data_IF_006310942032
#
_entry.id   IF_006310942032
#
_cell.length_a   1.000
_cell.length_b   1.000
_cell.length_c   1.000
_cell.angle_alpha   90.00
_cell.angle_beta   90.00
_cell.angle_gamma   90.00
#
_symmetry.space_group_name_H-M   'P 1'
#
loop_
_entity.id
_entity.type
_entity.pdbx_description
1 polymer ?
#
# COMPACT_ATOMS: atom_id res chain seq x y z
N UNK A 1 39.17 -8.50 -9.36
CA UNK A 1 39.01 -7.14 -10.22
C UNK A 1 40.43 -6.23 -10.17
N UNK A 2 40.39 -5.35 -10.91
CA UNK A 2 41.67 -4.60 -10.80
C UNK A 2 41.22 -3.29 -10.31
N UNK A 3 42.40 -2.38 -9.51
CA UNK A 3 42.22 -1.73 -8.85
C UNK A 3 41.63 -0.03 -9.43
N UNK A 4 41.71 -0.60 -10.99
CA UNK A 4 40.64 0.75 -11.76
C UNK A 4 39.25 0.14 -12.01
N UNK A 5 39.27 -0.95 -12.46
CA UNK A 5 37.73 -1.48 -12.31
C UNK A 5 37.18 -1.73 -10.87
N UNK A 6 37.78 -1.27 -9.39
CA UNK A 6 37.18 -1.07 -8.23
C UNK A 6 36.76 0.79 -8.37
N UNK A 7 37.92 1.25 -9.11
CA UNK A 7 37.94 2.74 -9.17
C UNK A 7 36.65 3.38 -9.84
N UNK A 8 36.58 2.58 -10.69
CA UNK A 8 35.37 3.05 -11.74
C UNK A 8 33.77 2.26 -11.28
N UNK A 9 34.17 1.07 -10.77
CA UNK A 9 32.85 1.00 -9.70
C UNK A 9 31.99 1.91 -9.12
N UNK A 10 32.77 2.49 -8.84
CA UNK A 10 32.77 3.52 -6.91
C UNK A 10 32.18 4.93 -7.77
N UNK A 11 32.80 4.73 -8.90
CA UNK A 11 32.77 6.63 -9.89
C UNK A 11 31.25 6.14 -10.13
N UNK A 12 30.95 5.76 -11.25
CA UNK A 12 29.26 5.46 -11.62
C UNK A 12 29.23 3.83 -11.58
N UNK A 13 29.84 2.94 -10.88
CA UNK A 13 29.02 1.32 -11.97
C UNK A 13 28.06 0.88 -10.78
N UNK A 14 28.04 1.20 -9.64
CA UNK A 14 26.90 1.30 -8.86
C UNK A 14 25.16 1.51 -8.88
N UNK A 15 25.19 2.76 -9.75
CA UNK A 15 23.91 3.10 -9.51
C UNK A 15 23.14 2.93 -10.23
N UNK A 16 23.69 2.10 -12.09
CA UNK A 16 22.74 1.06 -12.38
C UNK A 16 21.87 0.12 -12.11
N UNK A 17 23.09 -0.98 -11.02
CA UNK A 17 22.51 -1.94 -10.22
C UNK A 17 21.85 -1.83 -9.10
N UNK A 18 22.01 -0.42 -8.48
CA UNK A 18 21.17 -0.16 -7.57
C UNK A 18 19.93 -0.13 -7.82
N UNK A 19 19.33 0.78 -8.86
CA UNK A 19 18.47 1.11 -9.77
C UNK A 19 17.83 0.44 -10.31
N UNK A 20 18.56 -0.90 -10.51
CA UNK A 20 17.22 -2.14 -10.73
C UNK A 20 17.39 -2.98 -9.52
N UNK A 21 17.85 -2.99 -8.47
CA UNK A 21 17.66 -3.23 -7.59
C UNK A 21 16.71 -2.88 -6.41
N UNK A 22 16.46 -1.71 -6.52
CA UNK A 22 15.13 -0.41 -6.35
C UNK A 22 13.72 -0.75 -7.16
N UNK A 23 13.94 -0.99 -8.19
CA UNK A 23 12.94 -1.28 -9.40
C UNK A 23 12.41 -2.93 -8.82
N UNK A 24 13.28 -3.72 -9.05
CA UNK A 24 12.71 -5.23 -8.24
C UNK A 24 12.02 -4.90 -6.86
N UNK A 25 12.43 -4.13 -6.11
CA UNK A 25 12.12 -3.77 -4.72
C UNK A 25 10.56 -3.23 -4.62
N UNK A 26 10.09 -2.57 -5.38
CA UNK A 26 9.05 -1.81 -5.92
C UNK A 26 8.06 -2.05 -6.38
N UNK A 27 8.67 -3.26 -7.20
CA UNK A 27 7.55 -4.64 -8.08
C UNK A 27 7.05 -5.59 -6.64
N UNK A 28 8.08 -6.06 -5.67
CA UNK A 28 7.54 -6.68 -4.99
C UNK A 28 6.33 -5.67 -3.87
N UNK A 29 6.68 -4.76 -3.45
CA UNK A 29 5.85 -4.32 -2.85
C UNK A 29 4.67 -3.79 -3.58
N UNK A 30 4.29 -3.43 -4.80
CA UNK A 30 2.94 -3.41 -5.49
C UNK A 30 2.31 -4.70 -5.26
N UNK A 31 3.41 -5.87 -5.61
CA UNK A 31 2.39 -7.65 -5.96
C UNK A 31 1.50 -8.03 -4.60
N UNK A 32 2.32 -7.29 -3.31
CA UNK A 32 1.74 -7.22 -2.05
C UNK A 32 0.72 -6.25 -1.31
N UNK A 33 0.90 -5.13 -2.42
CA UNK A 33 0.09 -3.66 -1.55
C UNK A 33 -1.44 -3.94 -1.77
N UNK A 34 -1.50 -2.87 -1.17
CA UNK A 34 -3.06 -2.55 -1.40
C UNK A 34 -3.49 -1.97 -2.49
N UNK A 35 -4.83 -1.37 -3.26
CA UNK A 35 -4.94 -0.55 -4.36
C UNK A 35 -4.59 0.87 -3.93
N UNK A 36 -4.74 1.59 -3.49
CA UNK A 36 -3.55 2.77 -3.58
C UNK A 36 -2.04 2.66 -3.57
N UNK A 37 -1.23 1.12 -2.87
CA UNK A 37 0.05 1.31 -2.75
C UNK A 37 0.40 0.34 -4.43
N UNK A 38 -0.60 -0.35 -5.18
CA UNK A 38 -0.63 -0.66 -6.57
C UNK A 38 -0.10 0.41 -7.30
N UNK A 39 -1.17 1.33 -7.57
CA UNK A 39 -1.44 2.63 -8.19
C UNK A 39 -0.25 3.64 -8.20
N UNK A 40 0.37 3.75 -6.83
CA UNK A 40 1.33 4.74 -6.70
C UNK A 40 2.55 3.91 -7.31
N UNK A 41 2.92 2.45 -6.76
CA UNK A 41 3.87 1.69 -7.03
C UNK A 41 4.03 1.46 -8.43
N UNK A 42 3.35 1.61 -9.74
CA UNK A 42 3.09 1.70 -10.77
C UNK A 42 3.83 2.84 -11.64
N UNK A 43 3.14 3.62 -10.62
CA UNK A 43 3.16 4.92 -11.60
C UNK A 43 4.62 5.27 -11.21
N UNK A 44 5.52 5.35 -10.06
CA UNK A 44 6.83 5.31 -9.75
C UNK A 44 7.21 4.64 -10.87
N UNK A 45 7.25 3.37 -10.86
CA UNK A 45 8.50 2.05 -11.93
C UNK A 45 8.29 2.78 -13.55
N UNK A 46 6.85 3.51 -13.32
CA UNK A 46 7.07 3.98 -15.00
C UNK A 46 7.35 5.83 -14.93
N UNK A 47 7.94 6.00 -13.50
CA UNK A 47 8.84 7.03 -13.74
C UNK A 47 10.31 7.16 -14.05
N UNK A 48 10.77 8.38 -13.86
CA UNK A 48 12.38 8.13 -13.03
C UNK A 48 13.02 7.54 -11.85
N UNK A 49 14.53 7.36 -12.15
CA UNK A 49 14.81 6.50 -10.97
C UNK A 49 14.58 7.70 -9.30
N UNK A 50 14.60 8.85 -9.18
CA UNK A 50 14.07 9.03 -8.49
C UNK A 50 12.48 9.33 -8.13
N UNK A 51 11.52 9.24 -8.74
CA UNK A 51 10.11 8.62 -8.40
C UNK A 51 10.18 7.38 -7.83
N UNK A 52 11.23 6.23 -8.49
CA UNK A 52 11.19 4.97 -7.37
C UNK A 52 11.60 5.00 -5.98
N UNK A 53 12.93 6.27 -5.86
CA UNK A 53 13.40 6.68 -4.68
C UNK A 53 12.69 7.15 -4.43
N UNK A 54 11.74 8.24 -4.17
CA UNK A 54 10.76 8.89 -3.91
C UNK A 54 9.48 8.03 -2.89
N UNK A 55 9.51 7.15 -3.85
CA UNK A 55 7.59 5.80 -3.42
C UNK A 55 8.40 5.47 -2.07
N UNK A 56 10.05 4.46 -2.68
CA UNK A 56 10.33 3.98 -1.68
C UNK A 56 10.99 4.55 -0.30
N UNK A 57 11.03 5.73 -0.19
CA UNK A 57 11.33 6.31 1.11
C UNK A 57 10.14 6.91 1.64
N UNK A 58 8.97 7.27 0.74
CA UNK A 58 7.72 7.70 1.91
C UNK A 58 6.56 7.17 1.29
N UNK A 59 6.56 7.39 -0.36
CA UNK A 59 5.49 7.02 -1.03
C UNK A 59 4.38 5.58 -0.81
N UNK A 60 4.86 4.83 -0.60
CA UNK A 60 4.39 3.29 -0.08
C UNK A 60 3.29 3.09 0.99
N UNK A 61 4.04 3.85 2.16
CA UNK A 61 3.54 4.16 3.09
C UNK A 61 2.56 5.32 3.41
N UNK A 62 2.55 6.28 3.24
CA UNK A 62 1.30 7.22 2.48
C UNK A 62 -0.15 5.94 1.98
N UNK A 63 0.71 5.50 0.60
CA UNK A 63 -0.16 4.93 0.14
C UNK A 63 -1.12 3.66 0.68
N UNK A 64 -0.11 3.18 1.68
CA UNK A 64 -0.41 1.98 2.78
C UNK A 64 -1.58 2.66 3.78
N UNK A 65 -1.74 3.51 4.25
CA UNK A 65 -2.30 4.59 5.34
C UNK A 65 -3.38 5.27 4.37
N UNK A 66 -3.75 5.39 3.70
CA UNK A 66 -4.76 5.97 2.73
C UNK A 66 -5.80 4.08 2.36
N UNK A 67 -5.12 3.37 1.81
CA UNK A 67 -5.81 2.18 1.83
C UNK A 67 -6.35 2.01 3.26
N UNK A 68 -5.36 1.57 4.67
CA UNK A 68 -5.72 1.66 5.78
C UNK A 68 -7.15 2.19 6.13
N UNK A 69 -7.50 3.53 6.02
CA UNK A 69 -8.30 4.42 5.78
C UNK A 69 -9.61 4.18 5.73
N UNK A 70 -9.75 3.66 4.14
CA UNK A 70 -10.34 3.42 3.65
C UNK A 70 -10.74 1.82 4.25
N UNK A 71 -10.10 0.76 4.39
CA UNK A 71 -10.92 -0.12 4.89
C UNK A 71 -11.43 0.06 6.28
N UNK A 72 -10.44 1.03 7.20
CA UNK A 72 -11.32 0.96 8.48
C UNK A 72 -12.72 1.53 8.14
N UNK A 73 -12.81 2.36 7.22
CA UNK A 73 -14.51 3.55 7.00
C UNK A 73 -14.82 2.44 6.58
N UNK A 74 -14.54 1.50 5.47
CA UNK A 74 -16.00 0.39 4.95
C UNK A 74 -16.43 -0.81 6.71
N UNK A 75 -15.34 -0.81 7.11
CA UNK A 75 -15.43 -2.03 8.61
C UNK A 75 -16.92 -1.01 9.25
N UNK A 76 -16.41 0.64 9.41
CA UNK A 76 -17.55 1.33 10.42
C UNK A 76 -18.41 1.56 9.94
N UNK A 77 -18.70 1.42 8.66
CA UNK A 77 -20.08 1.55 7.63
C UNK A 77 -20.68 0.23 7.89
N UNK A 78 -20.11 -0.66 7.33
CA UNK A 78 -21.11 -2.05 7.69
C UNK A 78 -21.38 -2.51 9.04
N UNK A 79 -20.06 -2.66 9.83
CA UNK A 79 -20.79 -2.53 11.18
C UNK A 79 -21.72 -1.72 11.84
N UNK A 80 -22.02 -0.15 11.20
CA UNK A 80 -23.11 0.70 11.48
C UNK A 80 -24.28 0.01 11.08
N UNK A 81 -24.60 -0.43 9.66
CA UNK A 81 -25.76 -1.17 8.99
C UNK A 81 -26.05 -2.71 9.87
N UNK A 82 -25.41 -3.21 10.15
CA UNK A 82 -25.19 -4.36 10.64
C UNK A 82 -25.98 -4.25 12.24
N UNK A 83 -25.27 -3.31 12.84
CA UNK A 83 -26.16 -2.71 14.42
C UNK A 83 -27.59 -2.29 14.36
N UNK A 84 -27.47 -1.37 13.38
CA UNK A 84 -28.41 -1.23 13.45
C UNK A 84 -29.74 -2.04 12.70
N UNK A 85 -29.63 -2.75 11.89
CA UNK A 85 -30.26 -3.51 11.59
C UNK A 85 -30.62 -4.67 13.06
N UNK A 86 -29.54 -5.23 13.34
CA UNK A 86 -30.02 -5.86 14.97
C UNK A 86 -30.80 -5.16 15.79
N UNK A 87 -30.85 -3.63 16.16
CA UNK A 87 -31.96 -3.36 16.48
C UNK A 87 -33.18 -3.19 16.18
N UNK A 88 -33.16 -2.68 14.81
CA UNK A 88 -34.57 -2.37 14.43
C UNK A 88 -35.21 -4.24 14.76
N UNK A 89 -34.70 -5.08 14.55
CA UNK A 89 -35.30 -6.36 14.69
C UNK A 89 -35.32 -6.66 16.56
N UNK A 90 -34.49 -6.02 17.21
CA UNK A 90 -35.25 -6.32 18.85
C UNK A 90 -36.08 -5.35 19.37
N UNK A 91 -36.38 -4.13 18.86
CA UNK A 91 -37.27 -3.56 18.67
C UNK A 91 -38.76 -4.16 18.24
N UNK A 92 -38.86 -4.91 16.76
CA UNK A 92 -39.85 -5.59 16.53
C UNK A 92 -40.19 -6.71 17.42
N UNK A 93 -39.33 -7.50 18.01
CA UNK A 93 -39.22 -8.44 18.88
C UNK A 93 -39.73 -8.33 20.40
N UNK A 94 -40.39 -7.24 20.64
CA UNK A 94 -40.42 -7.04 22.29
C UNK A 94 -42.32 -6.81 22.34
N UNK A 95 -42.85 -7.29 23.50
CA UNK A 95 -43.10 -8.82 24.29
C UNK A 95 -44.56 -9.42 23.68
N UNK A 96 -44.59 -9.14 22.78
CA UNK A 96 -46.60 -9.52 22.43
C UNK A 96 -46.36 -11.13 21.94
N UNK A 97 -45.22 -11.78 22.21
CA UNK A 97 -45.15 -12.95 21.34
C UNK A 97 -44.79 -13.80 22.37
N UNK A 98 -44.84 -13.13 23.53
CA UNK A 98 -45.01 -14.17 24.81
C UNK A 98 -46.27 -14.16 25.42
N UNK A 99 -47.59 -14.50 24.92
CA UNK A 99 -48.72 -15.04 25.55
C UNK A 99 -48.77 -16.30 25.18
#
# INVERSE_FOLDING_TARGET
GTEEETRAFLRVGWQEPLEEDQRVQVTQIVSTGGRGVQIEGTAALNGTPADVREFLDSGQYEAREADDRVNTMQILSTGGVATRAAAELALQGSPDDVS
#
